data_IF_111773605431
#
_entry.id   IF_111773605431
#
_cell.length_a   1.000
_cell.length_b   1.000
_cell.length_c   1.000
_cell.angle_alpha   90.00
_cell.angle_beta   90.00
_cell.angle_gamma   90.00
#
_symmetry.space_group_name_H-M   'P 1'
#
loop_
_entity.id
_entity.type
_entity.pdbx_description
1 polymer ?
#
# COMPACT_ATOMS: atom_id res chain seq x y z
N UNK A 1 49.52 -59.36 93.84
CA UNK A 1 51.06 -59.12 93.03
C UNK A 1 50.53 -58.89 91.51
N UNK A 2 51.86 -58.48 91.15
CA UNK A 2 52.03 -57.62 89.36
C UNK A 2 51.50 -58.27 88.25
N UNK A 3 51.29 -56.78 87.69
CA UNK A 3 50.88 -56.92 85.73
C UNK A 3 50.65 -55.71 85.80
N UNK A 4 51.91 -55.08 85.24
CA UNK A 4 51.47 -54.05 84.16
C UNK A 4 52.05 -54.61 82.80
N UNK A 5 51.11 -53.35 81.86
CA UNK A 5 51.77 -53.15 80.54
C UNK A 5 50.24 -52.29 79.67
N UNK A 6 49.92 -51.26 79.15
CA UNK A 6 51.13 -50.74 78.30
C UNK A 6 50.05 -50.28 77.22
N UNK A 7 49.43 -49.61 77.05
CA UNK A 7 48.43 -48.80 75.91
C UNK A 7 49.31 -47.86 74.64
N UNK A 8 49.61 -48.48 73.61
CA UNK A 8 49.91 -48.03 72.61
C UNK A 8 48.63 -47.55 71.22
N UNK A 9 48.58 -46.52 71.12
CA UNK A 9 47.87 -45.90 70.13
C UNK A 9 48.54 -45.86 69.07
N UNK A 10 48.08 -46.40 67.76
CA UNK A 10 48.17 -45.99 66.55
C UNK A 10 47.47 -44.88 65.63
N UNK A 11 48.23 -44.10 64.96
CA UNK A 11 47.41 -43.51 63.97
C UNK A 11 46.64 -43.54 62.56
N UNK A 12 45.04 -42.60 62.45
CA UNK A 12 44.71 -43.07 61.54
C UNK A 12 44.81 -41.99 60.49
N UNK A 13 45.55 -42.88 59.28
CA UNK A 13 45.91 -42.12 57.60
C UNK A 13 44.67 -41.60 56.97
N UNK A 14 44.15 -40.17 56.99
CA UNK A 14 43.47 -39.88 56.45
C UNK A 14 43.49 -39.34 54.54
N UNK A 15 43.59 -40.42 54.13
CA UNK A 15 43.54 -40.58 52.61
C UNK A 15 42.80 -38.94 51.93
N UNK A 16 42.99 -37.61 52.06
CA UNK A 16 42.63 -36.97 51.17
C UNK A 16 42.11 -37.10 49.93
N UNK A 17 40.75 -37.45 49.30
CA UNK A 17 40.54 -37.26 47.86
C UNK A 17 40.24 -35.76 47.13
N UNK A 18 41.57 -35.35 45.99
CA UNK A 18 41.12 -34.20 45.48
C UNK A 18 40.24 -34.36 44.75
N UNK A 19 39.04 -33.20 44.83
CA UNK A 19 37.58 -33.15 44.01
C UNK A 19 38.78 -33.04 42.98
N UNK A 20 38.05 -33.06 41.68
CA UNK A 20 38.33 -32.95 40.06
C UNK A 20 37.20 -31.67 39.90
N UNK A 21 36.90 -30.21 39.47
CA UNK A 21 36.01 -29.66 39.45
C UNK A 21 35.25 -29.81 38.20
N UNK A 22 34.09 -30.87 38.25
CA UNK A 22 32.95 -30.79 37.29
C UNK A 22 32.66 -29.62 36.47
N UNK A 23 33.12 -29.25 35.24
CA UNK A 23 32.40 -28.03 34.65
C UNK A 23 31.26 -28.13 33.90
N UNK A 24 30.51 -27.88 34.79
CA UNK A 24 29.07 -27.94 33.96
C UNK A 24 29.11 -26.72 33.14
N UNK A 25 28.10 -27.17 31.82
CA UNK A 25 28.29 -26.28 30.58
C UNK A 25 27.16 -25.61 31.40
N UNK A 26 27.59 -23.66 31.16
CA UNK A 26 26.57 -22.81 31.79
C UNK A 26 24.93 -23.01 31.05
N UNK A 27 24.08 -23.49 31.34
CA UNK A 27 22.69 -22.91 30.64
C UNK A 27 22.53 -21.60 30.75
N UNK A 28 22.24 -21.60 29.01
CA UNK A 28 22.15 -19.85 28.58
C UNK A 28 20.86 -19.60 29.48
N UNK A 29 21.07 -18.41 29.69
CA UNK A 29 19.05 -18.05 30.59
C UNK A 29 17.95 -18.28 28.99
N UNK A 30 17.36 -19.01 29.37
CA UNK A 30 15.90 -18.89 28.40
C UNK A 30 15.64 -17.02 28.40
N UNK A 31 15.69 -16.96 26.88
CA UNK A 31 15.16 -15.38 26.83
C UNK A 31 14.07 -15.33 27.52
N UNK A 32 13.56 -14.49 28.25
CA UNK A 32 12.11 -14.72 29.30
C UNK A 32 11.09 -13.68 27.91
N UNK A 33 10.35 -14.63 27.69
CA UNK A 33 9.31 -14.51 26.94
C UNK A 33 8.32 -13.98 27.95
N UNK A 34 8.75 -12.67 28.12
CA UNK A 34 7.98 -11.91 29.23
C UNK A 34 8.34 -10.29 28.73
N UNK A 35 8.01 -9.98 27.55
CA UNK A 35 7.50 -8.80 27.00
C UNK A 35 7.49 -8.57 25.47
N UNK A 36 6.58 -9.77 24.81
CA UNK A 36 5.19 -9.43 24.04
C UNK A 36 4.09 -9.43 24.27
N UNK A 37 4.33 -7.50 24.53
CA UNK A 37 2.63 -7.41 24.41
C UNK A 37 2.30 -7.95 22.77
N UNK A 38 1.97 -8.68 22.73
CA UNK A 38 0.69 -8.95 21.58
C UNK A 38 -0.39 -8.17 22.03
N UNK A 39 -0.78 -6.77 21.34
CA UNK A 39 -2.05 -6.01 21.63
C UNK A 39 -2.70 -7.17 21.30
N UNK A 40 -3.52 -7.60 22.46
CA UNK A 40 -4.77 -8.06 22.11
C UNK A 40 -5.53 -7.01 22.42
N UNK A 41 -5.97 -5.71 21.87
CA UNK A 41 -6.83 -4.69 22.00
C UNK A 41 -7.96 -4.98 20.89
N UNK A 42 -9.20 -5.98 20.94
CA UNK A 42 -10.08 -5.81 20.34
C UNK A 42 -10.72 -4.33 20.69
N UNK A 43 -10.75 -3.11 20.43
CA UNK A 43 -11.59 -2.31 20.40
C UNK A 43 -12.50 -2.24 19.68
N UNK A 44 -13.49 -2.49 18.92
CA UNK A 44 -14.34 -2.26 18.24
C UNK A 44 -14.81 -0.99 18.08
N UNK A 45 -13.76 -0.35 17.40
CA UNK A 45 -13.38 1.08 17.20
C UNK A 45 -13.75 1.54 15.88
N UNK A 46 -14.88 1.76 15.41
CA UNK A 46 -15.06 2.41 13.90
C UNK A 46 -13.93 3.58 13.75
N UNK A 47 -12.47 3.12 13.59
CA UNK A 47 -11.65 3.91 13.25
C UNK A 47 -11.65 3.92 11.79
N UNK A 48 -11.85 5.11 11.92
CA UNK A 48 -12.12 5.21 10.24
C UNK A 48 -10.08 6.23 10.12
N UNK A 49 -9.49 5.07 9.03
CA UNK A 49 -7.98 5.22 8.52
C UNK A 49 -8.17 5.89 7.10
N UNK A 50 -7.09 7.47 7.58
CA UNK A 50 -7.22 8.10 6.29
C UNK A 50 -5.71 8.22 5.92
N UNK A 51 -4.93 7.66 4.82
CA UNK A 51 -4.11 7.52 4.26
C UNK A 51 -3.86 9.31 3.55
N UNK A 52 -2.77 9.54 3.59
CA UNK A 52 -2.28 11.34 3.61
C UNK A 52 -1.28 11.39 2.83
N UNK A 53 -0.74 11.79 1.37
CA UNK A 53 0.41 12.45 0.96
C UNK A 53 0.65 13.31 1.67
N UNK A 54 1.95 13.64 1.58
CA UNK A 54 2.16 15.43 1.84
C UNK A 54 3.28 15.47 0.70
N UNK A 55 2.94 16.61 -0.28
CA UNK A 55 3.50 17.03 -1.31
C UNK A 55 4.12 18.83 -1.31
N UNK A 56 4.92 18.96 -1.72
CA UNK A 56 5.67 20.45 -2.16
C UNK A 56 4.95 20.81 -3.69
N UNK A 57 4.61 21.97 -4.09
CA UNK A 57 4.34 22.51 -4.98
C UNK A 57 4.79 21.43 -6.36
N UNK A 58 6.12 21.29 -6.04
CA UNK A 58 7.16 20.73 -6.81
C UNK A 58 6.97 18.73 -7.02
N UNK A 59 6.17 18.59 -5.96
CA UNK A 59 5.65 17.33 -6.41
C UNK A 59 6.68 16.52 -5.73
N UNK A 60 7.43 16.92 -4.53
CA UNK A 60 8.35 16.33 -3.45
C UNK A 60 7.38 16.15 -2.21
N UNK A 61 8.12 14.98 -1.72
CA UNK A 61 7.62 14.23 -1.17
C UNK A 61 8.04 14.57 0.60
N UNK A 62 7.26 15.02 1.70
CA UNK A 62 7.28 15.55 2.77
C UNK A 62 7.40 14.49 4.10
N UNK A 63 8.33 13.92 4.63
CA UNK A 63 8.39 12.62 5.48
C UNK A 63 8.62 12.85 7.10
N UNK A 64 8.41 14.47 7.10
CA UNK A 64 8.94 15.08 8.72
C UNK A 64 7.54 15.56 9.22
N UNK A 65 6.27 15.34 8.99
CA UNK A 65 5.33 16.42 9.47
C UNK A 65 4.33 15.61 10.46
N UNK A 66 4.31 15.90 11.70
CA UNK A 66 3.58 15.51 13.28
C UNK A 66 2.49 15.81 12.75
N UNK A 67 1.89 14.86 13.62
CA UNK A 67 0.02 15.05 13.99
C UNK A 67 -0.08 16.79 13.99
N UNK A 68 0.00 17.30 14.71
CA UNK A 68 -0.80 18.76 14.83
C UNK A 68 -0.46 19.63 13.68
N UNK A 69 0.06 19.29 12.66
CA UNK A 69 0.34 20.10 11.45
C UNK A 69 -0.85 19.68 10.58
N UNK A 70 -1.76 18.50 11.19
CA UNK A 70 -2.58 18.28 10.67
C UNK A 70 -4.02 18.56 11.25
N UNK A 71 -5.19 18.70 10.23
CA UNK A 71 -6.21 19.04 10.91
C UNK A 71 -7.39 18.22 9.83
N UNK A 72 -8.56 17.74 10.50
CA UNK A 72 -9.26 16.49 9.75
C UNK A 72 -10.83 17.14 9.91
N UNK A 73 -11.19 17.32 9.17
CA UNK A 73 -12.95 17.39 8.70
C UNK A 73 -13.61 16.83 8.11
N UNK A 74 -14.75 16.14 9.27
CA UNK A 74 -15.70 15.50 8.33
C UNK A 74 -16.79 16.37 8.19
N UNK A 75 -17.48 16.25 7.05
CA UNK A 75 -18.99 17.06 6.89
C UNK A 75 -18.82 18.17 7.72
N UNK A 76 -18.20 19.51 7.66
CA UNK A 76 -18.17 20.86 8.09
C UNK A 76 -17.32 20.57 9.80
N UNK A 77 -17.76 19.26 10.24
CA UNK A 77 -17.37 19.17 11.63
C UNK A 77 -15.88 18.68 11.88
N UNK A 78 -14.97 19.42 12.39
CA UNK A 78 -13.53 19.09 12.94
C UNK A 78 -13.69 17.68 13.66
N UNK A 79 -12.97 16.85 13.43
CA UNK A 79 -12.60 15.35 14.24
C UNK A 79 -11.41 15.69 14.89
N UNK A 80 -10.96 14.79 16.32
CA UNK A 80 -9.93 14.49 16.62
C UNK A 80 -9.04 13.60 16.52
N UNK A 81 -7.91 13.69 15.65
CA UNK A 81 -6.99 12.61 15.50
C UNK A 81 -7.11 11.82 16.47
N UNK A 82 -6.69 10.92 16.35
CA UNK A 82 -6.90 9.66 17.96
C UNK A 82 -5.37 8.81 17.54
N UNK A 83 -5.32 8.45 16.22
CA UNK A 83 -4.27 8.11 15.70
C UNK A 83 -3.10 8.79 14.50
N UNK A 84 -1.88 8.56 14.77
CA UNK A 84 -1.06 9.27 14.07
C UNK A 84 -0.39 8.35 13.41
N UNK A 85 0.54 8.14 12.40
CA UNK A 85 1.55 7.10 12.38
C UNK A 85 2.12 7.54 10.85
N UNK A 86 3.27 7.03 10.76
CA UNK A 86 4.31 7.08 9.03
C UNK A 86 4.47 5.86 8.93
N UNK A 87 4.20 4.74 7.85
CA UNK A 87 4.45 3.60 8.05
C UNK A 87 4.47 3.09 6.45
N UNK A 88 5.85 2.17 6.43
CA UNK A 88 5.84 1.42 5.65
C UNK A 88 5.32 0.19 5.58
N UNK A 89 4.30 0.06 5.50
CA UNK A 89 3.35 -0.93 6.25
C UNK A 89 2.93 -1.75 4.20
N UNK A 90 2.90 -3.32 4.64
CA UNK A 90 2.55 -3.81 3.29
C UNK A 90 1.51 -3.51 2.81
N UNK A 91 1.39 -3.57 1.48
CA UNK A 91 0.13 -2.94 0.66
C UNK A 91 -0.30 -4.77 -0.36
N UNK A 92 -1.79 -4.51 -0.25
CA UNK A 92 -2.60 -5.06 -1.47
C UNK A 92 -2.33 -4.69 -2.58
N UNK A 93 -1.85 -4.58 -4.07
CA UNK A 93 -1.44 -3.81 -4.81
C UNK A 93 -2.38 -4.29 -6.47
N UNK A 94 -3.10 -3.86 -6.82
CA UNK A 94 -3.54 -4.27 -8.00
C UNK A 94 -2.40 -3.85 -9.37
N UNK A 95 -2.14 -4.32 -10.01
CA UNK A 95 -1.67 -4.05 -11.30
C UNK A 95 -2.42 -3.81 -12.60
N UNK A 96 -3.15 -2.90 -13.70
CA UNK A 96 -4.30 -3.01 -13.74
C UNK A 96 -3.14 -2.55 -15.69
N UNK A 97 -3.10 -3.69 -16.64
CA UNK A 97 -2.90 -3.33 -17.42
C UNK A 97 -3.31 -3.47 -18.66
N UNK A 98 -3.22 -2.29 -19.58
CA UNK A 98 -3.94 -1.40 -20.76
C UNK A 98 -3.14 -2.54 -21.74
N UNK A 99 -3.94 -3.50 -22.53
CA UNK A 99 -3.34 -4.30 -23.43
C UNK A 99 -3.92 -4.17 -24.88
N UNK A 100 -5.09 -3.34 -25.59
CA UNK A 100 -5.96 -2.77 -26.00
C UNK A 100 -4.78 -2.32 -27.47
N UNK A 101 -5.46 -1.95 -28.45
CA UNK A 101 -4.39 -1.58 -29.94
C UNK A 101 -3.51 -0.43 -30.13
N UNK A 102 -4.14 0.57 -29.35
CA UNK A 102 -3.93 1.42 -29.09
C UNK A 102 -2.12 2.03 -28.44
N UNK A 103 -2.11 0.79 -27.47
CA UNK A 103 -0.79 0.65 -26.56
C UNK A 103 0.05 -0.05 -27.37
N UNK A 104 0.20 -0.36 -28.84
CA UNK A 104 1.09 -1.46 -29.45
C UNK A 104 2.27 -0.49 -29.63
N UNK A 105 3.02 0.44 -29.77
CA UNK A 105 4.03 1.31 -29.85
C UNK A 105 3.92 1.43 -28.70
N UNK A 106 3.67 1.54 -27.27
CA UNK A 106 3.31 2.20 -25.67
C UNK A 106 3.80 0.86 -24.90
N UNK A 107 4.17 -0.02 -25.48
CA UNK A 107 3.62 -1.78 -24.33
C UNK A 107 5.00 -1.74 -24.07
N UNK A 108 6.05 -1.44 -24.88
CA UNK A 108 7.81 -2.10 -24.55
C UNK A 108 7.70 -0.96 -22.99
N UNK A 109 7.87 0.48 -23.19
CA UNK A 109 7.87 1.25 -22.26
C UNK A 109 7.22 1.42 -20.75
N UNK A 110 5.46 0.43 -21.10
CA UNK A 110 4.61 0.18 -20.05
C UNK A 110 4.71 -1.05 -19.30
N UNK A 111 5.57 -2.06 -20.04
CA UNK A 111 6.45 -2.99 -19.25
C UNK A 111 7.47 -2.41 -18.43
N UNK A 112 8.48 -1.56 -18.90
CA UNK A 112 9.67 -1.17 -18.06
C UNK A 112 9.48 -0.45 -16.78
N UNK A 113 8.17 0.35 -17.16
CA UNK A 113 7.51 0.91 -15.64
C UNK A 113 6.66 0.45 -14.79
N UNK A 114 6.25 -1.16 -14.93
CA UNK A 114 5.83 -2.26 -14.29
C UNK A 114 6.79 -2.63 -13.34
N UNK A 115 8.18 -2.89 -14.23
CA UNK A 115 9.51 -3.55 -13.94
C UNK A 115 9.78 -2.35 -12.75
N UNK A 116 10.20 -1.30 -13.37
CA UNK A 116 10.83 -0.09 -12.16
C UNK A 116 9.89 0.19 -10.94
N UNK A 117 8.59 0.32 -11.11
CA UNK A 117 7.15 -0.07 -10.07
C UNK A 117 7.60 -0.94 -9.25
N UNK A 118 7.80 -2.25 -9.35
CA UNK A 118 7.93 -3.80 -8.73
C UNK A 118 9.50 -3.64 -8.08
N UNK A 119 10.59 -2.93 -8.76
CA UNK A 119 11.92 -2.54 -8.00
C UNK A 119 11.73 -1.90 -7.00
N UNK A 120 11.01 -1.14 -6.76
CA UNK A 120 10.59 -0.67 -5.29
C UNK A 120 9.22 -1.26 -4.08
N UNK A 121 9.02 -2.57 -4.52
CA UNK A 121 8.21 -3.28 -3.98
C UNK A 121 8.34 -3.87 -2.65
N UNK A 122 8.03 -4.12 -1.71
CA UNK A 122 8.45 -4.53 -0.48
C UNK A 122 8.06 -6.02 -0.49
N UNK A 123 9.19 -7.00 0.31
CA UNK A 123 8.87 -8.54 0.01
C UNK A 123 7.84 -9.01 0.47
N UNK A 124 6.66 -7.83 1.74
CA UNK A 124 5.76 -8.56 2.33
C UNK A 124 4.53 -8.10 1.26
N UNK A 125 4.80 -7.28 0.62
CA UNK A 125 3.54 -6.77 -0.58
C UNK A 125 2.74 -7.93 -1.33
N UNK A 126 2.00 -7.51 -1.41
CA UNK A 126 1.41 -8.52 -2.87
C UNK A 126 0.46 -8.13 -3.61
N UNK A 127 0.77 -8.79 -5.11
CA UNK A 127 0.46 -8.04 -6.35
C UNK A 127 -0.39 -8.99 -7.37
N UNK A 128 -1.29 -8.43 -8.03
CA UNK A 128 -1.68 -9.71 -8.95
C UNK A 128 -2.30 -8.58 -10.08
N UNK A 129 -2.57 -9.22 -11.50
CA UNK A 129 -2.25 -8.61 -12.54
C UNK A 129 -3.92 -8.74 -13.22
N UNK A 130 -4.37 -7.59 -13.75
CA UNK A 130 -5.23 -7.43 -14.73
C UNK A 130 -4.75 -6.63 -15.76
N UNK A 131 -4.88 -7.63 -16.83
CA UNK A 131 -4.88 -7.48 -17.93
C UNK A 131 -5.88 -7.00 -18.74
N UNK A 132 -6.95 -5.89 -19.32
CA UNK A 132 -7.61 -5.59 -20.62
C UNK A 132 -7.43 -5.28 -22.11
N UNK A 133 -8.46 -5.14 -22.78
CA UNK A 133 -8.50 -5.06 -24.43
C UNK A 133 -9.93 -4.63 -24.23
N UNK A 134 -10.73 -5.88 -25.10
CA UNK A 134 -12.22 -6.37 -24.92
C UNK A 134 -13.01 -6.34 -23.91
N UNK A 135 -12.48 -7.61 -23.14
CA UNK A 135 -12.44 -7.49 -22.07
C UNK A 135 -11.22 -7.69 -20.77
N UNK A 136 -11.72 -7.18 -19.63
CA UNK A 136 -10.51 -7.62 -18.68
C UNK A 136 -10.56 -9.19 -18.46
N UNK A 137 -9.24 -9.56 -17.64
CA UNK A 137 -8.81 -10.75 -17.72
C UNK A 137 -8.18 -10.76 -16.41
N UNK A 138 -8.09 -11.34 -15.20
CA UNK A 138 -7.36 -11.73 -14.26
C UNK A 138 -5.83 -12.95 -14.43
N UNK A 139 -4.97 -12.36 -14.96
CA UNK A 139 -4.41 -12.98 -15.50
C UNK A 139 -3.03 -13.99 -14.44
N UNK A 140 -2.89 -13.13 -13.62
CA UNK A 140 -2.07 -13.61 -12.08
C UNK A 140 -2.86 -12.75 -11.04
N UNK A 141 -3.41 -14.06 -10.02
CA UNK A 141 -3.95 -13.99 -8.94
C UNK A 141 -3.16 -13.21 -7.71
N UNK A 142 -3.38 -13.01 -6.89
CA UNK A 142 -2.79 -12.40 -5.60
C UNK A 142 -1.13 -13.15 -5.53
N UNK A 143 -0.30 -12.64 -5.49
CA UNK A 143 1.48 -13.41 -5.42
C UNK A 143 2.41 -12.18 -5.06
N UNK A 144 3.20 -12.44 -4.19
CA UNK A 144 4.45 -12.05 -3.84
C UNK A 144 5.32 -12.04 -5.03
N UNK A 145 5.38 -13.04 -6.06
CA UNK A 145 6.53 -13.37 -6.85
C UNK A 145 5.66 -11.93 -8.38
N UNK A 146 6.69 -10.93 -8.01
CA UNK A 146 6.79 -10.27 -8.97
C UNK A 146 7.27 -10.58 -10.60
N UNK A 147 8.26 -11.64 -10.41
CA UNK A 147 9.02 -12.02 -11.75
C UNK A 147 7.58 -13.05 -12.59
N UNK A 148 6.66 -13.46 -11.69
CA UNK A 148 5.52 -14.20 -12.40
C UNK A 148 4.61 -12.95 -13.11
N UNK A 149 4.51 -12.14 -12.86
CA UNK A 149 3.76 -10.79 -13.70
C UNK A 149 4.56 -10.25 -14.31
N UNK A 150 5.84 -10.43 -14.30
CA UNK A 150 6.69 -9.75 -15.66
C UNK A 150 7.00 -10.80 -16.45
N UNK A 151 6.77 -12.17 -16.06
CA UNK A 151 6.95 -12.99 -17.21
C UNK A 151 5.67 -13.46 -17.82
N UNK A 152 4.26 -12.61 -17.55
CA UNK A 152 2.87 -12.35 -18.19
C UNK A 152 3.13 -11.48 -19.00
N UNK A 153 3.53 -10.46 -18.20
CA UNK A 153 3.56 -9.17 -19.01
C UNK A 153 4.56 -9.17 -20.55
N UNK A 154 5.48 -9.82 -20.49
CA UNK A 154 6.35 -10.11 -21.50
C UNK A 154 5.72 -10.66 -22.85
N UNK A 155 4.86 -11.50 -22.81
CA UNK A 155 4.01 -12.12 -23.68
C UNK A 155 2.81 -11.44 -23.79
N UNK A 156 2.22 -10.70 -23.16
CA UNK A 156 1.16 -9.66 -23.86
C UNK A 156 1.58 -8.76 -25.11
N UNK A 157 -0.07 -8.86 -26.08
CA UNK A 157 -0.14 -8.59 -26.63
C UNK A 157 -0.96 -7.01 -27.08
N UNK A 158 -0.60 -5.90 -27.24
CA UNK A 158 -1.36 -5.03 -27.83
C UNK A 158 -2.76 -5.49 -28.65
N UNK A 159 -4.01 -5.36 -28.43
CA UNK A 159 -4.79 -5.63 -29.44
C UNK A 159 -6.01 -5.18 -29.09
N UNK A 160 -7.23 -5.52 -29.86
CA UNK A 160 -8.28 -5.13 -29.59
C UNK A 160 -8.77 -3.80 -29.07
N UNK A 161 -10.13 -3.54 -28.73
CA UNK A 161 -10.98 -1.81 -28.06
C UNK A 161 -9.82 -1.82 -26.48
N UNK A 162 -10.88 -0.72 -26.31
CA UNK A 162 -10.00 -0.46 -24.82
C UNK A 162 -11.28 -0.29 -23.61
N UNK A 163 -11.54 -1.57 -22.77
CA UNK A 163 -13.13 -2.06 -21.95
C UNK A 163 -11.97 -1.70 -20.46
N UNK A 164 -11.67 -0.31 -20.30
CA UNK A 164 -10.95 0.52 -19.20
C UNK A 164 -12.14 -0.02 -17.78
N UNK A 165 -13.16 0.26 -17.85
CA UNK A 165 -14.12 1.04 -16.84
C UNK A 165 -14.34 -0.64 -16.20
N UNK A 166 -14.50 -1.65 -16.93
CA UNK A 166 -14.74 -3.25 -16.47
C UNK A 166 -13.40 -3.45 -15.84
N UNK A 167 -12.40 -3.19 -16.74
CA UNK A 167 -10.78 -3.39 -16.32
C UNK A 167 -10.45 -3.13 -14.82
N UNK A 168 -11.13 -1.98 -14.56
CA UNK A 168 -11.21 -1.13 -12.94
C UNK A 168 -12.00 -2.20 -11.73
N UNK A 169 -12.97 -2.26 -12.82
CA UNK A 169 -14.14 -2.95 -12.00
C UNK A 169 -14.02 -4.43 -11.36
N UNK A 170 -12.77 -4.97 -12.66
CA UNK A 170 -12.26 -6.40 -12.07
C UNK A 170 -11.44 -6.08 -11.18
N UNK A 171 -10.15 -5.47 -11.45
CA UNK A 171 -9.59 -4.85 -10.72
C UNK A 171 -9.75 -4.64 -8.70
N UNK A 172 -10.87 -3.87 -8.68
CA UNK A 172 -11.71 -3.22 -7.27
C UNK A 172 -12.09 -4.59 -6.51
N UNK A 173 -12.85 -5.89 -7.53
CA UNK A 173 -13.59 -6.63 -6.84
C UNK A 173 -12.49 -7.87 -6.35
N UNK A 174 -11.18 -8.10 -7.21
CA UNK A 174 -10.63 -8.82 -7.07
C UNK A 174 -9.38 -8.21 -5.60
N UNK A 175 -9.00 -6.97 -5.67
CA UNK A 175 -8.32 -6.18 -4.43
C UNK A 175 -8.92 -6.28 -3.35
N UNK A 176 -10.30 -6.43 -3.08
CA UNK A 176 -11.03 -6.66 -1.90
C UNK A 176 -10.80 -7.88 -0.89
N UNK A 177 -10.32 -8.93 -1.64
CA UNK A 177 -9.59 -10.31 -1.43
C UNK A 177 -8.38 -9.92 -0.62
N UNK A 178 -7.98 -9.09 -1.01
CA UNK A 178 -6.41 -8.60 -0.77
C UNK A 178 -6.11 -8.98 0.85
N UNK A 179 -4.80 -9.29 1.27
CA UNK A 179 -5.18 -9.72 2.90
C UNK A 179 -4.21 -8.50 3.66
N UNK A 180 -3.45 -7.53 2.95
CA UNK A 180 -3.07 -6.40 3.84
C UNK A 180 -4.06 -5.07 3.82
N UNK A 181 -4.60 -4.87 4.66
CA UNK A 181 -5.60 -3.44 5.11
C UNK A 181 -5.27 -1.89 4.08
N UNK A 182 -3.91 -1.73 3.67
CA UNK A 182 -3.47 -0.93 2.70
C UNK A 182 -4.02 -1.47 1.04
N UNK A 183 -4.95 -0.53 0.55
CA UNK A 183 -5.29 -1.24 -0.92
C UNK A 183 -4.83 -0.21 -1.97
N UNK A 184 -3.97 -0.70 -3.13
CA UNK A 184 -3.83 0.24 -3.94
C UNK A 184 -3.89 -0.32 -5.23
N UNK A 185 -4.48 0.56 -6.17
CA UNK A 185 -4.70 -0.32 -7.40
C UNK A 185 -3.60 1.27 -8.64
N UNK A 186 -2.96 0.73 -9.72
CA UNK A 186 -1.98 1.41 -10.55
C UNK A 186 -2.84 0.66 -11.79
N UNK A 187 -2.96 1.59 -12.69
CA UNK A 187 -3.27 1.75 -14.19
C UNK A 187 -2.33 2.38 -15.09
N UNK A 188 -1.79 1.33 -16.10
CA UNK A 188 -0.88 2.30 -16.87
C UNK A 188 -2.32 1.63 -18.03
N UNK A 189 -2.49 2.66 -18.51
CA UNK A 189 -3.27 2.97 -19.48
C UNK A 189 -3.36 4.44 -20.20
N UNK A 190 -3.80 4.35 -22.06
CA UNK A 190 -3.90 5.86 -22.58
C UNK A 190 -5.24 6.49 -22.25
N UNK A 191 -6.01 5.69 -21.77
CA UNK A 191 -7.55 6.43 -21.20
C UNK A 191 -8.68 6.40 -21.47
N UNK A 192 -8.60 5.62 -22.88
CA UNK A 192 -9.81 6.13 -23.90
C UNK A 192 -10.87 5.05 -23.78
N UNK A 193 -11.71 4.59 -23.00
CA UNK A 193 -12.85 3.66 -22.78
C UNK A 193 -13.77 3.69 -23.93
N UNK A 194 -13.80 2.98 -24.76
CA UNK A 194 -15.08 2.64 -25.68
C UNK A 194 -15.84 1.21 -26.18
N UNK A 195 -15.30 -0.17 -24.72
CA UNK A 195 -15.93 -1.19 -24.81
C UNK A 195 -16.38 -1.81 -23.84
N UNK A 196 -16.63 -0.92 -22.40
CA UNK A 196 -17.07 -1.46 -21.66
C UNK A 196 -18.41 -1.11 -21.18
N UNK A 197 -18.93 -2.71 -20.64
CA UNK A 197 -20.04 -2.30 -20.06
C UNK A 197 -20.39 -1.37 -19.05
N UNK A 198 -19.76 -1.02 -17.86
CA UNK A 198 -19.68 -0.62 -16.76
C UNK A 198 -20.06 0.37 -17.18
N UNK A 199 -20.34 2.06 -16.33
CA UNK A 199 -20.22 3.05 -16.72
C UNK A 199 -20.12 3.68 -15.57
N UNK A 200 -19.33 5.05 -16.15
CA UNK A 200 -18.32 5.53 -15.35
C UNK A 200 -18.52 6.08 -13.98
N UNK A 201 -20.54 6.14 -13.70
CA UNK A 201 -20.72 6.20 -12.21
C UNK A 201 -20.71 5.05 -11.57
N UNK A 202 -21.05 4.05 -12.42
CA UNK A 202 -21.08 2.52 -11.15
C UNK A 202 -19.17 2.70 -11.26
N UNK A 203 -18.48 3.06 -11.87
CA UNK A 203 -17.10 2.74 -11.09
C UNK A 203 -16.53 3.89 -10.21
N UNK A 204 -17.06 4.51 -10.48
CA UNK A 204 -16.80 6.19 -9.38
C UNK A 204 -17.79 5.61 -7.72
N UNK A 205 -18.86 5.01 -8.28
CA UNK A 205 -19.30 4.72 -7.06
C UNK A 205 -18.68 3.34 -5.93
N UNK A 206 -18.32 2.54 -6.74
CA UNK A 206 -17.51 1.19 -6.63
C UNK A 206 -16.28 1.57 -6.01
N UNK A 207 -15.86 2.63 -6.05
CA UNK A 207 -14.28 3.47 -6.09
C UNK A 207 -14.27 4.15 -4.63
N UNK A 208 -15.67 4.99 -4.63
CA UNK A 208 -15.84 5.55 -3.01
C UNK A 208 -15.75 4.59 -1.85
N UNK A 209 -16.53 3.05 -2.30
CA UNK A 209 -16.94 1.94 -1.64
C UNK A 209 -15.85 0.99 -1.25
N UNK A 210 -14.64 1.37 -2.24
CA UNK A 210 -13.58 0.49 -1.99
C UNK A 210 -12.61 1.39 -1.31
N UNK A 211 -12.36 0.53 0.02
CA UNK A 211 -10.83 1.06 0.75
C UNK A 211 -9.41 1.37 -0.19
N UNK A 212 -9.42 1.56 -1.43
CA UNK A 212 -8.11 1.77 -2.55
C UNK A 212 -7.75 3.14 -2.87
N UNK A 213 -6.55 3.03 -2.81
CA UNK A 213 -6.16 4.62 -3.71
C UNK A 213 -5.89 3.76 -4.94
N UNK A 214 -5.99 4.92 -5.76
CA UNK A 214 -5.84 4.52 -7.56
C UNK A 214 -5.06 5.82 -7.85
N UNK A 215 -3.83 5.47 -8.33
CA UNK A 215 -3.11 5.64 -9.48
C UNK A 215 -2.90 5.10 -10.65
N UNK A 216 -3.01 6.28 -11.36
CA UNK A 216 -2.99 5.97 -13.12
C UNK A 216 -2.04 6.92 -13.64
N UNK A 217 -1.17 5.85 -13.86
CA UNK A 217 -0.15 6.24 -15.49
C UNK A 217 -0.77 6.49 -16.75
N UNK A 218 -0.89 7.82 -17.18
CA UNK A 218 -1.72 7.80 -18.57
C UNK A 218 -0.95 7.96 -19.51
N UNK A 219 -0.87 7.60 -20.24
CA UNK A 219 0.63 7.04 -21.32
C UNK A 219 0.06 7.80 -22.99
N UNK A 220 0.28 9.38 -23.48
CA UNK A 220 -0.26 10.48 -24.22
C UNK A 220 0.36 10.42 -25.11
N UNK A 221 -0.08 10.17 -26.49
CA UNK A 221 0.46 10.77 -27.70
C UNK A 221 0.72 12.46 -27.65
N UNK A 222 1.63 12.90 -28.42
CA UNK A 222 1.61 14.14 -28.27
C UNK A 222 0.33 14.80 -29.06
N UNK A 223 -0.24 16.14 -28.88
CA UNK A 223 -2.19 16.59 -29.14
C UNK A 223 -2.17 16.93 -30.54
N UNK A 224 -0.60 16.65 -31.37
CA UNK A 224 -0.54 17.16 -32.68
C UNK A 224 -0.32 15.74 -33.52
N UNK A 225 -0.61 14.21 -33.07
CA UNK A 225 -0.97 12.85 -33.50
C UNK A 225 -2.62 13.52 -34.04
N UNK A 226 -2.59 13.12 -35.34
CA UNK A 226 -4.24 12.79 -35.92
C UNK A 226 -4.93 11.75 -35.88
N UNK A 227 -3.87 10.87 -34.57
CA UNK A 227 -4.47 9.90 -34.52
C UNK A 227 -5.42 9.02 -33.28
N UNK A 228 -5.91 10.26 -32.68
CA UNK A 228 -6.48 9.95 -31.53
C UNK A 228 -8.38 10.15 -31.14
N UNK A 229 -8.54 9.28 -30.55
CA UNK A 229 -9.87 9.06 -30.31
C UNK A 229 -10.83 10.37 -29.83
N UNK A 230 -11.84 10.49 -29.55
CA UNK A 230 -12.49 11.17 -28.32
C UNK A 230 -12.13 10.89 -26.97
N UNK A 231 -12.31 9.43 -27.05
CA UNK A 231 -12.60 8.96 -25.65
C UNK A 231 -11.01 8.83 -25.52
N UNK A 232 -10.14 8.65 -26.40
CA UNK A 232 -8.55 9.14 -26.10
C UNK A 232 -8.48 10.53 -25.34
N UNK A 233 -8.94 11.57 -25.94
CA UNK A 233 -9.03 12.80 -25.94
C UNK A 233 -9.83 13.22 -24.12
N UNK A 234 -11.02 12.65 -23.60
CA UNK A 234 -11.10 12.92 -22.48
C UNK A 234 -10.71 12.22 -21.48
N UNK A 235 -9.73 10.43 -22.19
CA UNK A 235 -9.20 9.92 -20.51
C UNK A 235 -8.24 10.22 -19.93
N UNK A 236 -7.68 11.30 -20.09
CA UNK A 236 -6.88 12.00 -19.30
C UNK A 236 -8.16 12.82 -17.88
N UNK A 237 -8.76 13.54 -18.09
CA UNK A 237 -9.56 14.16 -17.70
C UNK A 237 -10.66 12.67 -16.63
N UNK A 238 -11.01 11.88 -17.42
CA UNK A 238 -11.42 10.51 -16.41
C UNK A 238 -10.72 9.49 -15.51
N UNK A 239 -9.23 9.75 -15.85
CA UNK A 239 -8.38 8.81 -14.76
C UNK A 239 -8.13 9.96 -14.39
N UNK A 240 -7.58 11.64 -14.05
CA UNK A 240 -7.60 12.08 -12.99
C UNK A 240 -8.72 12.08 -11.76
N UNK A 241 -9.53 12.13 -12.70
CA UNK A 241 -11.08 12.59 -11.59
C UNK A 241 -10.90 11.04 -10.93
N UNK A 242 -11.06 9.93 -11.16
CA UNK A 242 -11.45 8.61 -10.59
C UNK A 242 -10.47 8.80 -9.18
N UNK A 243 -8.94 8.80 -9.63
CA UNK A 243 -7.41 8.61 -9.00
C UNK A 243 -7.54 9.62 -7.66
N UNK A 244 -8.05 11.44 -8.05
CA UNK A 244 -7.91 12.16 -7.22
C UNK A 244 -9.23 12.07 -6.14
N UNK A 245 -10.35 11.21 -6.48
CA UNK A 245 -11.47 10.51 -5.45
C UNK A 245 -10.99 9.70 -4.40
N UNK A 246 -9.87 9.18 -4.75
CA UNK A 246 -9.32 7.67 -3.93
C UNK A 246 -8.42 8.72 -2.97
N UNK A 247 -8.08 9.62 -3.34
CA UNK A 247 -6.63 10.75 -2.53
C UNK A 247 -5.60 9.73 -3.38
N UNK A 248 -5.38 8.59 -4.54
CA UNK A 248 -4.29 8.60 -5.58
C UNK A 248 -3.75 9.58 -6.89
N UNK A 249 -3.22 9.50 -7.28
CA UNK A 249 -2.78 10.56 -8.44
C UNK A 249 -3.25 9.91 -9.87
N UNK A 250 -3.37 10.78 -10.67
CA UNK A 250 -3.11 10.35 -12.05
C UNK A 250 -1.87 11.20 -12.45
N UNK A 251 -0.75 10.60 -12.92
CA UNK A 251 0.36 11.07 -13.78
C UNK A 251 0.44 11.02 -15.18
N UNK A 252 -0.10 12.14 -16.36
CA UNK A 252 0.14 12.19 -17.38
C UNK A 252 1.83 11.97 -17.59
N UNK A 253 1.61 11.66 -18.62
CA UNK A 253 3.63 11.33 -19.22
C UNK A 253 3.38 11.76 -21.10
N UNK A 254 3.91 12.68 -21.11
CA UNK A 254 4.12 13.35 -22.26
C UNK A 254 5.04 13.27 -23.09
N UNK A 255 6.14 12.73 -22.47
CA UNK A 255 7.00 11.55 -22.98
C UNK A 255 7.39 10.63 -22.88
N UNK A 256 6.95 9.43 -23.30
CA UNK A 256 6.79 7.74 -22.89
C UNK A 256 8.48 7.55 -21.96
N UNK A 257 9.29 8.02 -22.21
CA UNK A 257 10.77 7.52 -22.35
C UNK A 257 10.98 7.68 -20.35
N UNK A 258 9.50 8.65 -19.72
CA UNK A 258 9.96 8.93 -18.63
C UNK A 258 9.04 8.35 -17.65
N UNK A 259 8.47 7.39 -18.45
CA UNK A 259 7.43 6.30 -17.45
C UNK A 259 7.81 5.85 -17.00
N UNK A 260 9.19 5.12 -16.97
CA UNK A 260 9.88 4.33 -16.11
C UNK A 260 9.89 4.99 -13.99
N UNK A 261 10.90 6.47 -14.71
CA UNK A 261 11.21 7.28 -13.33
C UNK A 261 9.80 7.70 -12.89
N UNK A 262 8.10 7.69 -13.53
CA UNK A 262 7.35 7.94 -13.09
C UNK A 262 6.77 7.34 -12.24
N UNK A 263 6.69 5.83 -12.58
CA UNK A 263 6.29 4.87 -12.01
C UNK A 263 6.83 4.24 -10.49
N UNK A 264 8.51 4.35 -10.57
CA UNK A 264 8.96 4.01 -9.42
C UNK A 264 9.04 5.49 -8.33
N UNK A 265 8.60 6.35 -8.92
CA UNK A 265 8.18 7.63 -8.18
C UNK A 265 6.94 7.24 -7.37
N UNK A 266 6.13 6.27 -8.18
CA UNK A 266 4.79 5.69 -7.22
C UNK A 266 4.80 4.84 -6.25
N UNK A 267 5.91 4.12 -6.65
CA UNK A 267 6.37 3.32 -5.53
C UNK A 267 6.67 3.89 -4.07
N UNK A 268 7.66 4.48 -4.65
CA UNK A 268 8.06 5.24 -3.52
C UNK A 268 6.86 5.84 -2.61
N UNK A 269 5.95 6.55 -3.19
CA UNK A 269 5.04 7.34 -3.00
C UNK A 269 3.88 6.54 -1.77
N UNK A 270 3.61 5.26 -2.57
CA UNK A 270 2.73 4.27 -1.50
C UNK A 270 3.02 3.71 -0.06
N UNK A 271 4.59 4.04 -0.01
CA UNK A 271 5.23 3.87 0.97
C UNK A 271 5.39 4.75 1.71
N UNK A 272 5.10 6.15 1.71
CA UNK A 272 5.45 7.36 2.18
C UNK A 272 4.38 8.26 2.40
N UNK A 273 3.53 7.60 2.87
CA UNK A 273 2.14 7.65 3.44
C UNK A 273 1.96 8.02 5.28
N UNK A 274 1.15 8.84 5.43
CA UNK A 274 1.17 9.03 6.62
C UNK A 274 -0.63 8.68 6.93
N UNK A 275 -0.58 7.61 7.82
CA UNK A 275 -2.20 7.49 8.25
C UNK A 275 -3.10 8.17 9.85
N UNK A 276 -4.28 8.94 9.28
CA UNK A 276 -4.80 9.48 10.19
C UNK A 276 -5.68 8.43 10.38
N UNK A 277 -5.65 8.15 11.74
CA UNK A 277 -7.27 7.37 12.27
C UNK A 277 -8.02 8.47 13.49
N UNK A 278 -8.96 8.43 12.80
CA UNK A 278 -10.37 9.50 14.17
C UNK A 278 -11.03 8.58 14.12
N UNK A 279 -12.24 8.66 15.47
CA UNK A 279 -12.82 8.32 15.59
C UNK A 279 -14.81 9.37 15.18
N UNK A 280 -15.41 8.97 14.41
CA UNK A 280 -16.43 9.90 13.93
C UNK A 280 -16.74 10.38 15.15
N UNK A 281 -17.19 11.25 14.49
CA UNK A 281 -18.71 12.22 16.07
C UNK A 281 -19.84 11.72 15.66
N UNK A 282 -20.22 11.47 14.27
CA UNK A 282 -21.20 11.01 13.87
C UNK A 282 -21.13 9.80 13.81
N UNK A 283 -22.17 8.61 15.15
CA UNK A 283 -22.27 7.62 15.17
C UNK A 283 -23.10 6.46 14.46
N UNK A 284 -23.88 7.41 13.89
CA UNK A 284 -25.21 6.79 12.66
C UNK A 284 -24.34 6.10 11.38
N UNK A 285 -25.04 4.81 11.77
CA UNK A 285 -24.93 3.60 10.80
C UNK A 285 -25.55 3.48 9.23
N UNK A 286 -25.47 4.59 9.02
CA UNK A 286 -27.07 5.24 7.47
C UNK A 286 -26.83 4.75 6.43
N UNK A 287 -25.15 4.06 6.32
CA UNK A 287 -24.39 4.41 4.87
C UNK A 287 -24.85 5.12 4.16
N UNK A 288 -24.62 6.70 4.59
CA UNK A 288 -24.45 7.98 3.83
C UNK A 288 -23.00 7.93 3.85
N UNK A 289 -22.76 8.91 2.28
CA UNK A 289 -21.62 9.23 2.33
C UNK A 289 -20.93 10.56 3.30
N UNK A 290 -19.82 10.32 3.53
CA UNK A 290 -19.14 11.05 4.95
C UNK A 290 -17.90 12.53 3.88
N UNK A 291 -18.53 13.34 3.72
CA UNK A 291 -16.75 13.86 2.92
C UNK A 291 -15.99 14.13 4.01
N UNK A 292 -14.65 13.85 3.45
CA UNK A 292 -13.56 13.82 4.51
C UNK A 292 -12.77 15.21 3.92
N UNK A 293 -12.24 16.32 4.80
CA UNK A 293 -11.13 16.94 3.98
C UNK A 293 -9.81 17.19 5.17
N UNK A 294 -8.84 16.85 4.82
CA UNK A 294 -7.51 17.07 5.46
C UNK A 294 -7.03 18.44 5.27
N UNK A 295 -7.07 19.25 6.46
CA UNK A 295 -6.32 20.79 6.07
C UNK A 295 -4.45 20.44 6.69
N UNK A 296 -3.67 21.09 5.96
CA UNK A 296 -2.24 21.10 6.46
C UNK A 296 -2.20 22.58 7.47
N UNK A 297 -1.51 22.61 8.43
CA UNK A 297 -1.37 23.30 9.39
C UNK A 297 0.34 23.43 8.79
N UNK A 298 0.67 24.58 8.06
CA UNK A 298 2.31 25.08 6.91
C UNK A 298 3.19 25.21 8.79
N UNK A 299 3.87 24.14 8.35
CA UNK A 299 5.55 24.35 9.28
C UNK A 299 6.44 25.49 8.96
N UNK A 300 6.67 26.16 10.11
CA UNK A 300 7.56 27.53 9.47
C UNK A 300 8.72 26.57 8.90
N UNK A 301 9.28 27.68 7.89
CA UNK A 301 10.45 27.52 7.00
C UNK A 301 10.45 26.27 6.09
N UNK A 302 9.19 25.64 5.55
CA UNK A 302 8.57 24.82 4.16
C UNK A 302 7.71 25.43 3.39
N UNK A 303 7.87 25.44 1.97
CA UNK A 303 7.36 25.61 0.78
C UNK A 303 5.62 25.52 1.04
N UNK A 304 4.71 25.76 0.46
CA UNK A 304 3.38 25.69 0.63
C UNK A 304 3.00 24.30 0.45
N UNK A 305 2.25 23.74 1.16
CA UNK A 305 2.62 21.71 1.18
C UNK A 305 0.85 21.94 0.72
N UNK A 306 1.16 20.49 -0.32
CA UNK A 306 -0.55 19.73 -0.31
C UNK A 306 -0.35 18.68 0.28
N UNK A 307 -1.70 18.40 0.95
CA UNK A 307 -2.00 16.71 1.16
C UNK A 307 -3.10 16.58 0.17
N UNK A 308 -2.53 15.37 -0.14
CA UNK A 308 -3.68 14.57 -1.07
C UNK A 308 -4.10 13.18 -0.46
N UNK A 309 -5.64 13.52 0.08
CA UNK A 309 -5.91 12.66 0.90
C UNK A 309 -7.22 12.09 -0.20
N UNK A 310 -8.01 10.87 0.39
CA UNK A 310 -9.73 10.31 -0.31
C UNK A 310 -10.33 11.73 0.05
N UNK A 311 -11.67 11.50 -0.79
CA UNK A 311 -12.87 12.48 -0.46
C UNK A 311 -13.94 12.08 0.42
N UNK A 312 -13.57 11.21 0.80
CA UNK A 312 -14.67 10.81 1.59
C UNK A 312 -14.94 9.33 1.68
N UNK A 313 -16.34 8.97 2.44
CA UNK A 313 -16.55 7.17 2.70
C UNK A 313 -17.62 7.20 2.87
N UNK A 314 -18.22 5.79 2.59
CA UNK A 314 -19.12 5.55 3.05
C UNK A 314 -19.89 5.06 4.72
N UNK A 315 -20.39 5.46 5.40
CA UNK A 315 -20.69 4.98 6.79
C UNK A 315 -20.84 3.64 6.88
N UNK A 316 -20.84 3.27 7.74
CA UNK A 316 -21.12 1.65 7.99
C UNK A 316 -23.15 1.68 8.23
N UNK A 317 -23.01 0.39 7.17
CA UNK A 317 -24.63 0.05 7.27
C UNK A 317 -24.54 -1.27 8.61
N UNK A 318 -25.43 -0.94 9.01
CA UNK A 318 -26.11 -2.16 10.19
C UNK A 318 -26.66 -3.45 9.80
#
# INVERSE_FOLDING_TARGET
MLGLAATAGLPAWLCAQEARPQLRPRVKPADSEADRITPNLRIDTNLVLIPVTVTTPLNQFVTQMEKEHFRLIEDKQEQEITYFASFDAPLSIGLVFDASGSMGSKLTKSRQAAAEFFKTANPEDEFFLVQFNDRPQLVVPFTRNTDEIMSRLTFTQAKGRTALLDGIYQALQTLRKGKNPRKALLIISDGGDNSSRYTESEVRNLLKEADAQMYAIGIFEPIGNRGRTAEELSGPGLLSELAEMTGGRHLPVDNINDLPDIAAKIGIELRNQYVLGYVSKNQQRDGKYRKVTVKLNQPRGLPPLRALHRQGYYAPTQ
#
